data_IF_343479069065
#
_entry.id   IF_343479069065
#
_cell.length_a   1.000
_cell.length_b   1.000
_cell.length_c   1.000
_cell.angle_alpha   90.00
_cell.angle_beta   90.00
_cell.angle_gamma   90.00
#
_symmetry.space_group_name_H-M   'P 1'
#
loop_
_entity.id
_entity.type
_entity.pdbx_description
1 polymer ?
#
# COMPACT_ATOMS: atom_id res chain seq x y z
N UNK A 1 -11.92 -14.73 4.73
CA UNK A 1 -10.85 -15.15 5.27
C UNK A 1 -10.09 -16.67 4.40
N UNK A 2 -9.14 -16.61 3.90
CA UNK A 2 -8.54 -17.21 2.78
C UNK A 2 -8.02 -18.93 3.55
N UNK A 3 -7.77 -19.91 3.05
CA UNK A 3 -7.52 -20.93 3.82
C UNK A 3 -5.95 -20.59 4.32
N UNK A 4 -4.89 -19.65 3.51
CA UNK A 4 -3.90 -19.30 2.92
C UNK A 4 -3.43 -18.54 4.35
N UNK A 5 -4.36 -17.20 4.10
CA UNK A 5 -4.29 -16.19 5.28
C UNK A 5 -4.64 -16.82 6.58
N UNK A 6 -5.33 -17.96 7.15
CA UNK A 6 -4.93 -18.31 8.47
C UNK A 6 -3.63 -18.93 8.41
N UNK A 7 -3.56 -19.59 7.42
CA UNK A 7 -1.90 -20.37 7.74
C UNK A 7 -0.83 -19.19 8.00
N UNK A 8 -0.65 -18.09 7.38
CA UNK A 8 -0.03 -16.79 7.60
C UNK A 8 -0.28 -16.61 8.77
N UNK A 9 -1.02 -16.63 9.08
CA UNK A 9 -1.90 -15.84 11.08
C UNK A 9 -1.32 -17.02 11.55
N UNK A 10 -1.40 -17.97 11.47
CA UNK A 10 -0.82 -19.26 12.80
C UNK A 10 0.82 -19.31 12.52
N UNK A 11 1.45 -18.65 11.61
CA UNK A 11 2.56 -18.80 11.40
C UNK A 11 3.01 -17.47 12.52
N UNK A 12 2.68 -15.98 11.74
CA UNK A 12 3.36 -15.31 12.72
C UNK A 12 2.84 -14.83 13.81
N UNK A 13 1.73 -15.86 14.77
CA UNK A 13 1.48 -16.01 15.88
C UNK A 13 2.55 -16.79 16.78
N UNK A 14 2.94 -17.61 16.12
CA UNK A 14 3.84 -18.87 16.55
C UNK A 14 5.96 -17.79 16.59
N UNK A 15 6.17 -17.16 15.68
CA UNK A 15 7.06 -16.20 15.93
C UNK A 15 7.30 -15.60 17.13
N UNK A 16 8.65 -15.07 17.52
CA UNK A 16 9.12 -14.52 18.75
C UNK A 16 9.12 -13.00 18.31
N UNK A 17 8.48 -12.14 19.92
CA UNK A 17 8.11 -10.67 19.72
C UNK A 17 8.53 -9.71 18.55
N UNK A 18 10.15 -9.73 18.81
CA UNK A 18 10.65 -9.26 17.86
C UNK A 18 10.63 -9.27 16.22
N UNK A 19 10.39 -10.98 15.38
CA UNK A 19 10.15 -10.95 14.27
C UNK A 19 8.57 -10.61 14.08
N UNK A 20 7.91 -10.70 15.43
CA UNK A 20 6.62 -10.24 15.26
C UNK A 20 6.52 -8.38 14.83
N UNK A 21 7.23 -8.05 15.26
CA UNK A 21 7.12 -6.40 14.94
C UNK A 21 7.95 -6.45 13.51
N UNK A 22 8.92 -7.31 13.13
CA UNK A 22 9.00 -6.81 11.63
C UNK A 22 8.49 -7.49 10.79
N UNK A 23 7.69 -8.20 10.93
CA UNK A 23 6.28 -8.36 10.08
C UNK A 23 5.15 -7.56 9.82
N UNK A 24 5.36 -6.46 11.54
CA UNK A 24 4.03 -5.79 11.22
C UNK A 24 4.64 -4.22 10.11
N UNK A 25 6.31 -3.96 10.74
CA UNK A 25 7.26 -2.41 9.86
C UNK A 25 6.72 -3.08 8.39
N UNK A 26 7.09 -4.33 8.23
CA UNK A 26 6.92 -5.16 6.67
C UNK A 26 5.48 -4.63 5.94
N UNK A 27 4.44 -5.29 6.39
CA UNK A 27 3.15 -5.01 6.08
C UNK A 27 2.85 -3.59 5.85
N UNK A 28 3.18 -2.54 7.00
CA UNK A 28 3.16 -1.13 7.23
C UNK A 28 4.01 -0.44 6.02
N UNK A 29 5.36 -1.08 5.47
CA UNK A 29 5.75 -0.78 4.59
C UNK A 29 4.77 -1.01 3.39
N UNK A 30 4.86 -1.87 2.84
CA UNK A 30 3.87 -2.62 1.71
C UNK A 30 2.39 -1.79 1.53
N UNK A 31 1.83 -1.56 2.66
CA UNK A 31 0.68 -0.82 2.80
C UNK A 31 0.64 0.68 2.86
N UNK A 32 1.57 1.41 2.23
CA UNK A 32 2.78 2.61 2.13
C UNK A 32 2.75 3.02 0.49
N UNK A 33 3.47 1.96 0.48
CA UNK A 33 3.80 1.68 -1.30
C UNK A 33 2.89 0.68 -2.09
N UNK A 34 1.67 0.93 -1.97
CA UNK A 34 0.61 0.09 -2.43
C UNK A 34 -0.04 1.45 -2.94
N UNK A 35 -0.20 1.68 -4.60
CA UNK A 35 -1.22 1.97 -5.08
C UNK A 35 -2.65 1.81 -5.03
N UNK A 36 -3.42 3.19 -4.00
CA UNK A 36 -5.07 2.73 -3.84
C UNK A 36 -5.64 3.05 -5.19
N UNK A 37 -6.63 2.08 -5.10
CA UNK A 37 -7.43 2.17 -6.60
C UNK A 37 -8.13 3.01 -6.58
N UNK A 38 -9.05 3.94 -7.67
CA UNK A 38 -9.50 4.34 -7.76
C UNK A 38 -11.04 4.57 -6.93
N UNK A 39 -11.21 3.29 -6.68
CA UNK A 39 -12.30 2.82 -5.65
C UNK A 39 -12.21 2.86 -3.71
N UNK A 40 -10.80 2.90 -3.52
CA UNK A 40 -10.32 2.89 -2.61
C UNK A 40 -9.99 4.03 -2.17
N UNK A 41 -9.46 5.25 -3.54
CA UNK A 41 -9.54 6.23 -2.26
C UNK A 41 -10.96 7.30 -2.73
N UNK A 42 -12.00 6.82 -3.15
CA UNK A 42 -13.62 7.68 -2.90
C UNK A 42 -13.73 7.10 -1.56
N UNK A 43 -13.33 6.56 -1.43
CA UNK A 43 -13.73 5.92 0.46
C UNK A 43 -12.78 6.23 1.63
N UNK A 44 -11.85 7.34 1.01
CA UNK A 44 -10.91 8.14 2.00
C UNK A 44 -11.89 9.53 2.34
N UNK A 45 -11.61 10.25 3.37
CA UNK A 45 -12.01 11.34 3.86
C UNK A 45 -11.56 12.35 2.69
N UNK A 46 -12.38 13.37 2.32
CA UNK A 46 -12.03 13.95 1.24
C UNK A 46 -11.00 14.91 1.05
N UNK A 47 -10.53 15.45 2.61
CA UNK A 47 -9.13 16.04 2.48
C UNK A 47 -7.70 15.15 2.35
N UNK A 48 -8.05 13.98 2.77
CA UNK A 48 -6.82 12.58 2.62
C UNK A 48 -6.80 12.51 1.14
N UNK A 49 -7.81 12.10 0.62
CA UNK A 49 -8.26 11.70 -0.70
C UNK A 49 -7.59 13.44 -1.56
N UNK A 50 -8.02 14.24 -1.16
CA UNK A 50 -7.32 15.39 -2.42
C UNK A 50 -5.85 15.37 -1.77
N UNK A 51 -5.05 14.82 -0.64
CA UNK A 51 -3.81 14.87 -0.02
C UNK A 51 -3.12 13.92 -1.06
N UNK A 52 -3.57 12.72 -1.35
CA UNK A 52 -2.75 11.70 -2.12
C UNK A 52 -3.25 11.84 -3.71
N UNK A 53 -4.33 12.89 -4.13
CA UNK A 53 -4.19 12.78 -5.52
C UNK A 53 -3.37 14.23 -5.66
N UNK A 54 -2.75 14.89 -5.09
CA UNK A 54 -2.04 16.04 -5.55
C UNK A 54 -0.71 15.54 -5.29
N UNK A 55 -0.40 14.41 -4.00
CA UNK A 55 1.06 13.77 -4.51
C UNK A 55 1.40 12.88 -5.65
N UNK A 56 0.27 12.19 -6.01
CA UNK A 56 0.32 11.54 -7.55
C UNK A 56 0.42 12.91 -8.28
N UNK A 57 -0.04 13.31 -9.01
CA UNK A 57 -0.13 14.54 -9.82
C UNK A 57 1.54 15.05 -9.30
N UNK A 58 1.79 15.70 -8.75
CA UNK A 58 3.37 15.96 -8.20
C UNK A 58 4.22 14.83 -8.68
N UNK A 59 4.27 13.77 -8.33
CA UNK A 59 4.96 12.32 -8.67
C UNK A 59 5.33 12.41 -10.03
N UNK A 60 3.98 12.24 -10.87
CA UNK A 60 3.69 12.22 -12.06
C UNK A 60 4.41 13.87 -13.08
N UNK A 61 4.91 14.88 -12.76
CA UNK A 61 5.26 15.88 -13.35
C UNK A 61 6.76 15.74 -13.43
N UNK A 62 7.40 15.06 -12.32
CA UNK A 62 8.77 14.18 -12.42
C UNK A 62 9.07 13.31 -13.60
N UNK A 63 7.89 12.53 -13.74
CA UNK A 63 7.92 11.64 -14.96
C UNK A 63 8.25 12.00 -16.35
N UNK A 64 9.41 11.68 -17.09
CA UNK A 64 9.56 12.52 -18.50
C UNK A 64 8.71 10.92 -18.95
N UNK A 65 7.23 11.59 -19.36
CA UNK A 65 6.02 10.04 -19.99
C UNK A 65 7.12 10.37 -21.58
N UNK A 66 8.10 9.67 -21.40
CA UNK A 66 8.21 8.92 -22.92
C UNK A 66 6.91 8.39 -23.94
N UNK A 67 6.65 9.03 -24.21
CA UNK A 67 5.25 8.74 -25.33
C UNK A 67 5.96 7.79 -26.24
N UNK A 68 6.18 6.74 -26.31
CA UNK A 68 6.37 5.58 -27.08
C UNK A 68 4.93 6.30 -28.86
N UNK A 69 5.33 6.56 -29.49
CA UNK A 69 4.77 6.49 -30.79
C UNK A 69 5.09 5.43 -30.94
N UNK A 70 4.09 4.51 -31.52
CA UNK A 70 3.60 3.32 -32.45
C UNK A 70 3.54 3.72 -33.71
#
# INVERSE_FOLDING_TARGET
MSALEKQILEHVRKLDPDHQRRVLEFVTQLEQERPLSARELLQLPIEERRRRVAEAIDSAKGEDFETFEA
#
